data_IF_951456111488
#
_entry.id   IF_951456111488
#
_cell.length_a   1.000
_cell.length_b   1.000
_cell.length_c   1.000
_cell.angle_alpha   90.00
_cell.angle_beta   90.00
_cell.angle_gamma   90.00
#
_symmetry.space_group_name_H-M   'P 1'
#
loop_
_entity.id
_entity.type
_entity.pdbx_description
1 polymer ?
#
# COMPACT_ATOMS: atom_id res chain seq x y z
N UNK A 1 -9.61 10.34 -13.53
CA UNK A 1 -10.04 9.51 -11.90
C UNK A 1 -8.84 8.44 -11.97
N UNK A 2 -8.21 8.79 -11.03
CA UNK A 2 -7.26 7.49 -10.55
C UNK A 2 -7.64 5.97 -10.43
N UNK A 3 -8.94 5.97 -10.37
CA UNK A 3 -9.50 4.44 -10.43
C UNK A 3 -11.06 4.50 -11.29
N UNK A 4 -11.49 3.53 -11.18
CA UNK A 4 -12.89 2.86 -11.69
C UNK A 4 -13.46 1.66 -10.62
N UNK A 5 -14.86 1.40 -11.53
CA UNK A 5 -15.49 0.31 -10.49
C UNK A 5 -14.96 -0.92 -11.45
N UNK A 6 -13.38 -0.86 -11.91
CA UNK A 6 -12.88 -2.39 -12.11
C UNK A 6 -11.98 -2.13 -11.72
N UNK A 7 -11.21 -1.20 -10.95
CA UNK A 7 -10.08 -0.93 -10.42
C UNK A 7 -9.88 -1.83 -9.29
N UNK A 8 -9.02 -2.58 -8.87
CA UNK A 8 -8.34 -3.71 -7.58
C UNK A 8 -7.45 -2.94 -7.13
N UNK A 9 -7.88 -3.08 -5.82
CA UNK A 9 -6.79 -2.85 -4.68
C UNK A 9 -6.70 -4.16 -4.21
N UNK A 10 -4.79 -3.84 -3.63
CA UNK A 10 -4.57 -5.03 -2.60
C UNK A 10 -4.80 -4.77 -1.23
N UNK A 11 -5.54 -5.24 0.19
CA UNK A 11 -5.60 -4.77 1.46
C UNK A 11 -5.82 -5.83 1.89
N UNK A 12 -5.14 -5.79 3.07
CA UNK A 12 -4.79 -6.97 4.68
C UNK A 12 -4.89 -8.25 3.75
N UNK A 13 -3.87 -9.24 2.85
CA UNK A 13 -4.03 -10.05 2.55
C UNK A 13 -4.98 -10.43 1.05
N UNK A 14 -5.62 -9.13 0.85
CA UNK A 14 -6.98 -9.75 -0.10
C UNK A 14 -6.84 -8.65 -1.62
N UNK A 15 -7.40 -8.89 -2.89
CA UNK A 15 -6.93 -8.39 -3.52
C UNK A 15 -9.42 -7.80 -3.59
N UNK A 16 -9.47 -6.75 -3.49
CA UNK A 16 -11.02 -5.81 -3.66
C UNK A 16 -10.58 -5.06 -4.52
N UNK A 17 -12.35 -4.76 -4.80
CA UNK A 17 -12.59 -3.76 -5.83
C UNK A 17 -12.57 -2.21 -5.12
N UNK A 18 -11.46 -1.42 -5.38
CA UNK A 18 -11.55 0.25 -5.15
C UNK A 18 -12.90 0.92 -4.86
N UNK A 19 -13.79 0.42 -5.91
CA UNK A 19 -15.32 1.02 -5.19
C UNK A 19 -16.08 0.48 -3.47
N UNK A 20 -15.51 -0.60 -3.47
CA UNK A 20 -16.01 -1.48 -2.33
C UNK A 20 -15.14 -1.41 -1.25
N UNK A 21 -13.59 -0.94 -1.45
CA UNK A 21 -13.15 -0.28 -0.37
C UNK A 21 -13.22 0.52 0.80
N UNK A 22 -13.82 0.94 1.96
CA UNK A 22 -13.82 1.87 2.69
C UNK A 22 -12.48 1.85 4.17
N UNK A 23 -12.88 3.12 4.94
CA UNK A 23 -12.06 3.03 5.99
C UNK A 23 -12.82 3.89 6.99
N UNK A 24 -12.30 3.29 8.59
CA UNK A 24 -12.83 3.91 9.40
C UNK A 24 -12.30 5.37 9.36
N UNK A 25 -13.58 5.88 9.97
CA UNK A 25 -13.42 7.74 9.59
C UNK A 25 -12.43 8.50 10.99
N UNK A 26 -12.64 7.50 12.11
CA UNK A 26 -12.39 7.65 13.29
C UNK A 26 -10.88 7.35 13.46
N UNK A 27 -10.08 6.61 12.11
CA UNK A 27 -8.63 6.11 12.69
C UNK A 27 -7.78 6.99 12.53
N UNK A 28 -6.84 6.52 13.25
CA UNK A 28 -5.59 7.74 13.84
C UNK A 28 -5.47 8.29 12.89
N UNK A 29 -4.59 7.67 12.02
CA UNK A 29 -4.24 8.21 10.10
C UNK A 29 -4.83 8.99 9.91
N UNK A 30 -6.18 9.08 9.40
CA UNK A 30 -6.95 10.08 9.44
C UNK A 30 -6.60 11.46 9.61
N UNK A 31 -7.04 11.89 11.66
CA UNK A 31 -7.16 12.81 12.45
C UNK A 31 -5.54 12.76 13.00
N UNK A 32 -4.99 12.30 13.56
CA UNK A 32 -3.35 12.30 13.89
C UNK A 32 -2.37 12.27 12.46
N UNK A 33 -2.90 11.76 11.12
CA UNK A 33 -1.99 11.59 10.40
C UNK A 33 -0.84 10.44 10.50
N UNK A 34 -1.38 9.69 11.55
CA UNK A 34 -0.69 8.57 12.06
C UNK A 34 -0.53 7.23 11.34
N UNK A 35 0.42 7.45 10.25
CA UNK A 35 0.48 6.26 8.70
C UNK A 35 2.12 6.64 8.80
N UNK A 36 2.15 5.70 7.43
CA UNK A 36 3.46 5.64 6.37
C UNK A 36 3.02 4.82 5.46
N UNK A 37 3.52 5.68 4.35
CA UNK A 37 3.65 5.81 2.54
C UNK A 37 4.81 5.42 2.02
N UNK A 38 4.62 4.37 0.94
CA UNK A 38 5.59 4.44 -0.41
C UNK A 38 5.21 5.03 -1.48
N UNK A 39 5.71 5.77 -2.58
CA UNK A 39 6.24 5.91 -3.71
C UNK A 39 6.63 5.12 -4.37
N UNK A 40 6.57 4.06 -5.31
CA UNK A 40 7.04 3.36 -6.57
C UNK A 40 6.36 3.20 -7.73
N UNK A 41 7.98 2.90 -8.69
CA UNK A 41 6.89 3.40 -9.93
C UNK A 41 7.85 2.04 -10.46
N UNK A 42 6.50 1.16 -11.56
CA UNK A 42 6.50 0.93 -12.72
C UNK A 42 6.70 1.44 -13.85
N UNK A 43 7.70 0.44 -14.98
CA UNK A 43 8.07 0.56 -16.35
C UNK A 43 7.43 -0.12 -17.01
N UNK A 44 7.22 0.33 -17.91
CA UNK A 44 7.36 -1.08 -19.58
C UNK A 44 8.72 -0.86 -19.92
N UNK A 45 9.10 -2.17 -20.28
CA UNK A 45 10.45 -2.54 -20.59
C UNK A 45 10.43 -3.78 -21.92
N UNK A 46 11.27 -3.44 -22.21
CA UNK A 46 11.25 -4.97 -23.66
C UNK A 46 11.25 -6.51 -22.92
N UNK A 47 11.52 -6.44 -21.88
CA UNK A 47 11.15 -7.74 -20.62
C UNK A 47 9.59 -7.80 -20.38
N UNK A 48 8.74 -6.72 -21.06
CA UNK A 48 7.63 -6.58 -19.88
C UNK A 48 7.41 -5.71 -18.54
N UNK A 49 6.54 -5.52 -17.80
CA UNK A 49 6.42 -4.49 -16.70
C UNK A 49 7.88 -4.77 -15.54
N UNK A 50 8.27 -3.73 -15.26
CA UNK A 50 9.70 -3.90 -14.31
C UNK A 50 9.57 -2.72 -12.86
N UNK A 51 9.25 -3.16 -11.64
CA UNK A 51 9.06 -2.20 -10.59
C UNK A 51 10.86 -1.70 -10.46
N UNK A 52 10.98 -0.44 -10.22
CA UNK A 52 12.41 0.34 -9.81
C UNK A 52 12.53 0.15 -8.13
N UNK A 53 13.37 -0.99 -8.00
CA UNK A 53 14.17 -1.01 -6.54
C UNK A 53 12.94 -1.27 -5.59
N UNK A 54 12.12 -2.36 -6.32
CA UNK A 54 10.56 -2.69 -5.59
C UNK A 54 10.90 -3.27 -3.91
N UNK A 55 11.80 -4.13 -3.68
CA UNK A 55 12.63 -4.79 -2.47
C UNK A 55 12.64 -3.09 -1.68
N UNK A 56 13.66 -2.48 -2.37
CA UNK A 56 14.35 -1.17 -1.15
C UNK A 56 13.52 -0.30 -0.88
N UNK A 57 12.18 -0.13 -1.66
CA UNK A 57 11.13 0.78 -1.19
C UNK A 57 10.52 -0.14 0.16
N UNK A 58 10.11 -1.57 -0.09
CA UNK A 58 9.57 -2.08 1.19
C UNK A 58 10.35 -2.14 2.32
N UNK A 59 11.57 -2.05 2.18
CA UNK A 59 12.29 -2.19 3.43
C UNK A 59 12.64 -0.62 3.51
N UNK A 60 12.64 -0.02 3.36
CA UNK A 60 12.03 1.60 3.79
C UNK A 60 11.00 2.04 4.32
N UNK A 61 9.73 0.93 3.44
CA UNK A 61 8.38 1.12 4.63
C UNK A 61 8.55 0.71 5.65
N UNK A 62 8.87 -0.39 5.83
CA UNK A 62 9.29 -1.41 7.18
C UNK A 62 9.92 -0.47 8.50
N UNK A 63 10.73 0.17 7.80
CA UNK A 63 11.76 0.99 8.73
C UNK A 63 11.25 2.45 8.81
N UNK A 64 10.65 2.84 8.14
CA UNK A 64 9.46 4.24 8.44
C UNK A 64 8.84 3.49 9.55
N UNK A 65 7.75 2.59 9.40
CA UNK A 65 7.06 1.98 10.65
C UNK A 65 7.39 2.06 11.55
N UNK A 66 8.66 1.62 11.78
CA UNK A 66 9.64 1.39 13.22
C UNK A 66 9.62 2.38 14.02
N UNK A 67 10.44 3.49 13.07
CA UNK A 67 10.82 4.73 13.34
C UNK A 67 9.63 5.71 13.93
N UNK A 68 8.49 5.57 13.77
CA UNK A 68 7.22 5.88 14.10
C UNK A 68 6.60 5.19 15.23
N UNK A 69 6.63 3.88 15.73
CA UNK A 69 6.51 3.04 16.66
C UNK A 69 5.04 2.46 16.18
N UNK A 70 4.82 2.22 14.43
CA UNK A 70 3.66 1.44 13.70
C UNK A 70 4.57 -0.01 13.97
N UNK A 71 3.86 -1.03 13.80
CA UNK A 71 4.30 -2.38 14.24
C UNK A 71 3.88 -2.74 12.97
N UNK A 72 5.03 -4.04 12.33
CA UNK A 72 5.29 -3.97 10.62
C UNK A 72 4.87 -5.13 10.79
N UNK A 73 4.50 -6.08 10.26
CA UNK A 73 3.90 -7.41 11.09
C UNK A 73 4.10 -7.68 9.07
N UNK A 74 4.27 -7.17 8.11
CA UNK A 74 4.06 -7.54 6.77
C UNK A 74 5.91 -8.29 6.34
N UNK A 75 5.58 -9.61 5.46
CA UNK A 75 7.22 -10.10 4.81
C UNK A 75 6.82 -8.81 3.54
N UNK A 76 8.99 -7.96 3.44
CA UNK A 76 9.23 -8.20 2.77
C UNK A 76 8.95 -8.11 0.99
N UNK A 77 9.24 -9.46 1.06
CA UNK A 77 8.85 -10.35 -0.04
C UNK A 77 7.46 -10.32 -0.85
N UNK A 78 6.66 -10.97 0.40
CA UNK A 78 4.89 -10.59 -0.02
C UNK A 78 4.62 -9.25 -0.51
N UNK A 79 4.73 -8.35 0.29
CA UNK A 79 4.56 -7.00 -0.61
C UNK A 79 5.39 -6.91 -2.28
N UNK A 80 6.53 -7.41 -2.51
CA UNK A 80 6.56 -7.20 -3.72
C UNK A 80 5.77 -8.27 -4.70
N UNK A 81 6.02 -9.31 -4.26
CA UNK A 81 4.91 -10.30 -5.07
C UNK A 81 3.49 -10.10 -5.63
N UNK A 82 2.43 -9.05 -4.51
CA UNK A 82 1.67 -8.62 -4.24
C UNK A 82 1.68 -7.37 -5.29
N UNK A 83 2.80 -6.77 -4.98
CA UNK A 83 2.95 -5.60 -6.09
C UNK A 83 2.92 -6.12 -7.95
N UNK A 84 3.52 -6.93 -8.15
CA UNK A 84 3.26 -7.21 -9.79
C UNK A 84 2.08 -7.85 -9.95
N UNK A 85 1.24 -8.53 -8.48
CA UNK A 85 -0.10 -9.01 -9.06
C UNK A 85 -0.96 -8.11 -9.07
N UNK A 86 -0.48 -6.57 -8.77
CA UNK A 86 -1.21 -5.69 -8.51
C UNK A 86 -1.55 -4.85 -9.74
N UNK A 87 -0.50 -5.17 -10.46
CA UNK A 87 -0.26 -4.45 -11.58
C UNK A 87 -1.10 -5.43 -12.92
N UNK A 88 -0.76 -6.70 -12.42
CA UNK A 88 -1.45 -7.39 -13.56
C UNK A 88 -2.64 -7.39 -13.31
N UNK A 89 -3.42 -7.45 -12.26
CA UNK A 89 -4.67 -7.38 -12.28
C UNK A 89 -5.35 -6.01 -12.80
N UNK A 90 -4.24 -5.06 -12.96
CA UNK A 90 -5.25 -3.88 -13.53
C UNK A 90 -4.89 -3.64 -14.48
N UNK A 91 -3.98 -4.37 -15.48
CA UNK A 91 -3.34 -4.55 -16.26
C UNK A 91 -2.60 -3.25 -16.80
N UNK A 92 -1.52 -2.74 -16.07
CA UNK A 92 -0.69 -1.95 -15.68
C UNK A 92 0.89 -2.24 -15.84
N UNK A 93 0.64 -1.45 -17.05
CA UNK A 93 2.77 -1.49 -17.33
C UNK A 93 3.39 -0.82 -17.10
N UNK A 94 2.82 0.76 -17.19
CA UNK A 94 3.53 1.78 -16.47
C UNK A 94 2.88 2.72 -15.69
N UNK A 95 3.42 2.77 -14.69
CA UNK A 95 2.30 3.04 -13.35
C UNK A 95 3.01 3.55 -11.97
N UNK A 96 2.38 4.45 -10.95
CA UNK A 96 2.40 4.42 -10.42
C UNK A 96 2.34 3.45 -8.66
N UNK A 97 2.67 2.54 -8.15
CA UNK A 97 2.13 2.21 -6.78
C UNK A 97 2.06 3.18 -5.44
N UNK A 98 1.24 2.86 -4.70
CA UNK A 98 1.21 3.40 -3.76
C UNK A 98 0.66 2.65 -2.57
N UNK A 99 1.89 2.12 -1.98
CA UNK A 99 1.41 1.30 -0.67
C UNK A 99 1.61 2.36 0.48
N UNK A 100 0.35 2.21 1.36
CA UNK A 100 0.36 2.41 2.74
C UNK A 100 -0.30 2.03 4.03
N UNK A 101 0.66 2.11 5.00
CA UNK A 101 0.22 1.52 6.36
C UNK A 101 -0.49 3.00 7.00
N UNK A 102 -1.58 1.82 7.93
CA UNK A 102 -2.49 3.20 8.22
C UNK A 102 -2.94 2.44 9.74
N UNK A 103 -3.56 3.00 10.90
CA UNK A 103 -3.44 2.69 12.10
C UNK A 103 -5.04 2.98 12.35
N UNK A 104 -5.65 1.60 13.03
CA UNK A 104 -7.40 1.59 13.14
C UNK A 104 -7.49 2.84 14.37
N UNK A 105 -8.79 3.12 14.44
CA UNK A 105 -9.27 4.07 15.38
C UNK A 105 -8.75 3.95 16.46
N UNK A 106 -8.62 5.06 17.24
CA UNK A 106 -7.86 5.45 18.90
C UNK A 106 -7.63 7.21 18.94
N UNK A 107 -8.27 7.48 19.50
CA UNK A 107 -8.53 8.49 19.78
C UNK A 107 -7.26 9.40 20.67
N UNK A 108 -6.37 8.77 20.42
CA UNK A 108 -5.09 9.50 21.40
C UNK A 108 -3.61 8.66 19.91
N UNK A 109 -3.01 9.87 19.89
CA UNK A 109 -1.70 9.42 19.39
C UNK A 109 -1.04 8.60 20.49
N UNK A 110 -0.99 7.25 20.26
CA UNK A 110 -0.45 6.18 20.90
C UNK A 110 0.01 5.17 20.33
N UNK A 111 0.43 3.85 20.72
CA UNK A 111 0.99 2.75 19.12
C UNK A 111 -0.38 2.02 19.38
N UNK A 112 -0.70 1.98 18.30
CA UNK A 112 -2.02 1.47 17.65
C UNK A 112 -1.86 -0.17 17.89
N UNK A 113 -3.10 -0.74 18.08
CA UNK A 113 -3.55 -1.71 18.18
C UNK A 113 -3.42 -2.89 16.70
N UNK A 114 -3.84 -2.51 15.96
CA UNK A 114 -4.14 -2.73 15.00
C UNK A 114 -3.79 -2.11 13.54
N UNK A 115 -2.80 -2.36 13.06
CA UNK A 115 -2.00 -1.86 11.67
C UNK A 115 -2.78 -2.80 10.45
N UNK A 116 -3.16 -1.49 9.58
CA UNK A 116 -3.82 -2.13 7.96
C UNK A 116 -2.45 -1.76 6.55
N UNK A 117 -2.75 -2.43 5.91
CA UNK A 117 -1.89 -1.98 4.47
C UNK A 117 -2.33 -2.12 3.53
N UNK A 118 -2.90 -1.33 2.58
CA UNK A 118 -3.31 -1.13 1.81
C UNK A 118 -2.33 -0.66 0.03
N UNK A 119 -2.68 -1.17 -1.19
CA UNK A 119 -1.84 -0.72 -2.48
C UNK A 119 -2.90 -1.03 -3.34
N UNK A 120 -2.42 0.36 -3.65
CA UNK A 120 -3.33 1.01 -5.13
C UNK A 120 -2.01 1.40 -6.40
N UNK A 121 -2.66 1.65 -7.16
CA UNK A 121 -1.94 1.55 -8.24
C UNK A 121 -2.68 2.64 -9.79
N UNK A 122 -2.16 3.56 -10.12
CA UNK A 122 -2.43 4.06 -11.33
C UNK A 122 -1.35 4.21 -12.52
N UNK A 123 -1.73 5.09 -13.51
CA UNK A 123 -0.74 5.21 -14.81
C UNK A 123 -0.15 6.64 -14.00
#
# INVERSE_FOLDING_TARGET
>A
MYYNNKTVIYRDGKFVKASESTTDLYSQTMHYGYGVFEGIRAYATDNGTRVFKSKAHYERLKKSSELVNIPFDFEVQELVDVTYELLERNNLTDAYVRPLVFCDPNMSLSRPNKVSIMLCAWE
#
